data_IF_198014320491
#
_entry.id   IF_198014320491
#
_cell.length_a   1.000
_cell.length_b   1.000
_cell.length_c   1.000
_cell.angle_alpha   90.00
_cell.angle_beta   90.00
_cell.angle_gamma   90.00
#
_symmetry.space_group_name_H-M   'P 1'
#
loop_
_entity.id
_entity.type
_entity.pdbx_description
1 polymer ?
#
# COMPACT_ATOMS: atom_id res chain seq x y z
N UNK A 1 -8.57 16.61 7.37
CA UNK A 1 -8.51 17.91 6.83
C UNK A 1 -7.90 17.78 5.88
N UNK A 2 -6.28 17.81 6.04
CA UNK A 2 -5.08 18.20 4.83
C UNK A 2 -5.53 17.28 3.57
N UNK A 3 -6.45 16.04 3.75
CA UNK A 3 -6.49 15.52 2.56
C UNK A 3 -8.05 16.55 1.92
N UNK A 4 -8.87 16.86 2.41
CA UNK A 4 -9.47 17.69 2.16
C UNK A 4 -9.19 18.55 1.48
N UNK A 5 -8.10 19.40 1.98
CA UNK A 5 -7.33 20.42 1.34
C UNK A 5 -7.07 20.52 0.41
N UNK A 6 -6.03 19.48 -0.18
CA UNK A 6 -5.17 19.11 -1.16
C UNK A 6 -5.83 18.63 -2.25
N UNK A 7 -6.91 17.64 -2.00
CA UNK A 7 -8.02 17.59 -3.06
C UNK A 7 -8.63 18.62 -3.55
N UNK A 8 -9.46 19.30 -2.54
CA UNK A 8 -9.84 20.65 -3.42
C UNK A 8 -8.98 21.67 -4.02
N UNK A 9 -7.33 21.73 -4.24
CA UNK A 9 -6.36 22.71 -4.62
C UNK A 9 -6.30 21.97 -5.58
N UNK A 10 -6.34 20.77 -5.99
CA UNK A 10 -5.36 19.70 -7.17
C UNK A 10 -6.54 18.83 -7.73
N UNK A 11 -7.88 18.76 -7.36
CA UNK A 11 -9.03 17.70 -7.70
C UNK A 11 -9.26 17.89 -9.39
N UNK A 12 -8.73 19.10 -10.20
CA UNK A 12 -8.92 19.35 -11.46
C UNK A 12 -10.45 19.48 -12.02
N UNK A 13 -11.10 20.17 -11.75
CA UNK A 13 -12.02 19.64 -12.51
C UNK A 13 -12.58 18.72 -12.02
N UNK A 14 -12.52 17.24 -11.56
CA UNK A 14 -12.95 15.53 -10.84
C UNK A 14 -14.02 16.32 -9.82
N UNK A 15 -15.32 15.54 -9.82
CA UNK A 15 -16.00 15.15 -9.22
C UNK A 15 -15.82 14.46 -7.78
N UNK A 16 -15.03 15.00 -6.71
CA UNK A 16 -14.68 14.04 -5.42
C UNK A 16 -15.65 13.83 -4.57
N UNK A 17 -15.85 12.69 -4.21
CA UNK A 17 -16.92 12.57 -2.96
C UNK A 17 -15.73 12.07 -1.72
N UNK A 18 -15.81 12.54 -0.99
CA UNK A 18 -15.13 12.42 0.35
C UNK A 18 -16.10 11.43 1.67
N UNK A 19 -15.56 10.70 1.69
CA UNK A 19 -16.23 9.98 2.93
C UNK A 19 -15.11 10.26 4.12
N UNK A 20 -16.00 10.57 5.85
CA UNK A 20 -15.22 10.36 6.38
C UNK A 20 -15.77 9.86 8.32
N UNK A 21 -15.47 9.30 8.59
CA UNK A 21 -15.83 8.69 10.20
C UNK A 21 -15.05 8.84 11.08
N UNK A 22 -15.90 9.45 12.23
CA UNK A 22 -15.49 9.26 13.51
C UNK A 22 -16.30 9.04 14.67
N UNK A 23 -15.70 7.57 15.05
CA UNK A 23 -17.04 6.85 16.55
C UNK A 23 -17.18 8.40 17.32
N UNK A 24 -16.02 8.96 17.80
CA UNK A 24 -16.36 10.03 18.97
C UNK A 24 -16.99 11.08 18.78
N UNK A 25 -18.06 11.35 19.13
CA UNK A 25 -19.03 12.79 18.64
C UNK A 25 -18.36 14.11 19.11
N UNK A 26 -17.32 14.12 19.80
CA UNK A 26 -16.43 15.59 20.48
C UNK A 26 -15.78 15.75 19.08
N UNK A 27 -15.37 14.68 18.99
CA UNK A 27 -14.22 14.52 17.51
C UNK A 27 -14.92 14.83 16.31
N UNK A 28 -15.99 14.25 15.73
CA UNK A 28 -16.65 14.27 14.91
C UNK A 28 -17.12 16.05 14.59
N UNK A 29 -17.78 16.40 15.61
CA UNK A 29 -18.37 18.15 16.07
C UNK A 29 -17.29 18.64 15.25
N UNK A 30 -16.00 18.59 15.56
CA UNK A 30 -14.64 19.02 15.18
C UNK A 30 -14.11 18.71 13.72
N UNK A 31 -14.56 17.32 13.14
CA UNK A 31 -13.82 17.28 12.13
C UNK A 31 -14.88 17.72 10.74
N UNK A 32 -16.81 17.88 11.37
CA UNK A 32 -17.34 18.95 10.23
C UNK A 32 -17.05 19.95 10.51
N UNK A 33 -17.47 20.67 11.49
CA UNK A 33 -16.75 22.15 11.15
C UNK A 33 -15.22 22.47 10.49
N UNK A 34 -13.90 21.46 10.51
CA UNK A 34 -13.47 21.38 9.33
C UNK A 34 -13.46 20.72 8.43
N UNK A 35 -14.44 20.50 7.82
CA UNK A 35 -15.02 20.11 6.74
C UNK A 35 -15.35 21.09 5.69
N UNK A 36 -16.61 21.68 6.63
CA UNK A 36 -17.09 22.72 6.22
C UNK A 36 -16.47 23.99 4.90
N UNK A 37 -15.48 24.09 4.94
CA UNK A 37 -15.26 25.28 4.03
C UNK A 37 -14.67 24.68 2.93
N UNK A 38 -15.06 22.97 2.46
CA UNK A 38 -14.81 22.63 1.57
C UNK A 38 -15.50 22.17 0.65
N UNK A 39 -16.56 21.93 1.05
CA UNK A 39 -17.72 21.53 0.97
C UNK A 39 -18.64 22.45 -0.67
N UNK A 40 -18.12 23.69 -1.14
CA UNK A 40 -18.27 23.89 -2.37
C UNK A 40 -17.54 23.13 -3.73
N UNK A 41 -16.38 23.09 -3.04
CA UNK A 41 -15.68 21.51 -4.00
C UNK A 41 -15.55 20.38 -3.55
N UNK A 42 -16.29 19.58 -3.00
CA UNK A 42 -15.74 18.12 -2.51
C UNK A 42 -17.12 18.02 -2.09
N UNK A 43 -17.92 16.91 -2.70
CA UNK A 43 -19.00 16.42 -2.34
C UNK A 43 -19.24 15.71 -0.59
N UNK A 44 -19.36 16.24 0.40
CA UNK A 44 -18.69 15.62 1.76
C UNK A 44 -19.78 14.85 2.17
N UNK A 45 -19.57 13.47 2.39
CA UNK A 45 -20.38 12.56 3.95
C UNK A 45 -19.57 12.31 4.85
N UNK A 46 -19.84 12.97 5.98
CA UNK A 46 -19.17 12.29 7.23
C UNK A 46 -20.44 11.85 8.31
N UNK A 47 -20.13 10.54 9.02
CA UNK A 47 -20.40 9.62 9.63
C UNK A 47 -19.72 9.90 10.96
N UNK A 48 -20.62 9.81 12.20
CA UNK A 48 -20.69 9.83 13.14
C UNK A 48 -20.85 8.13 13.92
N UNK A 49 -20.00 7.46 13.71
CA UNK A 49 -20.00 5.73 13.83
C UNK A 49 -18.72 5.07 13.92
N UNK A 50 -18.18 3.93 14.25
CA UNK A 50 -17.03 3.16 13.85
C UNK A 50 -17.06 3.12 12.32
N UNK A 51 -15.49 2.93 12.18
CA UNK A 51 -14.89 2.82 10.86
C UNK A 51 -15.57 1.07 10.12
N UNK A 52 -15.92 0.04 10.88
CA UNK A 52 -16.82 -1.14 10.24
C UNK A 52 -18.23 -0.86 10.02
N UNK A 53 -19.32 0.11 11.09
CA UNK A 53 -20.61 0.29 10.90
C UNK A 53 -20.58 1.39 9.87
N UNK A 54 -19.64 1.99 9.47
CA UNK A 54 -19.91 3.04 8.17
C UNK A 54 -19.51 2.43 6.76
N UNK A 55 -18.56 1.67 7.00
CA UNK A 55 -18.54 0.67 6.03
C UNK A 55 -19.21 0.72 4.85
N UNK A 56 -20.28 -0.13 5.26
CA UNK A 56 -21.11 -0.96 3.92
C UNK A 56 -21.78 0.73 3.63
N UNK A 57 -21.89 1.58 3.74
CA UNK A 57 -22.59 2.54 3.67
C UNK A 57 -21.70 3.08 2.59
N UNK A 58 -20.14 2.92 2.78
CA UNK A 58 -19.68 3.83 2.10
C UNK A 58 -19.15 3.37 0.42
N UNK A 59 -19.04 1.65 0.89
CA UNK A 59 -19.01 0.94 -0.45
C UNK A 59 -20.18 1.08 -0.86
N UNK A 60 -21.73 1.25 -0.63
CA UNK A 60 -23.02 1.15 -1.44
C UNK A 60 -22.54 2.22 -2.48
N UNK A 61 -21.98 3.59 -1.95
CA UNK A 61 -21.97 4.75 -2.34
C UNK A 61 -21.01 4.98 -3.47
N UNK A 62 -20.18 3.89 -3.90
CA UNK A 62 -19.20 3.80 -4.97
C UNK A 62 -19.93 2.98 -5.84
N UNK A 63 -20.07 4.02 -7.19
CA UNK A 63 -20.54 3.49 -8.55
C UNK A 63 -19.21 2.40 -8.70
N UNK A 64 -20.10 1.17 -9.70
CA UNK A 64 -19.08 0.45 -10.42
C UNK A 64 -18.45 1.30 -11.12
N UNK A 65 -16.98 1.00 -11.24
CA UNK A 65 -15.92 1.25 -11.72
C UNK A 65 -15.13 2.84 -11.59
N UNK A 66 -16.12 3.50 -10.36
CA UNK A 66 -15.22 4.30 -9.98
C UNK A 66 -14.11 4.25 -8.91
N UNK A 67 -12.66 4.73 -9.45
CA UNK A 67 -12.05 5.04 -8.92
C UNK A 67 -12.39 5.25 -7.37
N UNK A 68 -11.77 4.31 -6.20
CA UNK A 68 -11.85 4.77 -4.60
C UNK A 68 -10.13 4.52 -4.02
N UNK A 69 -10.09 5.39 -2.98
CA UNK A 69 -8.85 5.17 -2.07
C UNK A 69 -9.54 5.64 -1.05
N UNK A 70 -8.61 4.33 0.23
CA UNK A 70 -9.24 4.05 1.40
C UNK A 70 -8.09 4.80 2.36
N UNK A 71 -7.83 5.60 3.07
CA UNK A 71 -7.45 5.38 4.30
C UNK A 71 -7.75 5.37 5.18
N UNK A 72 -7.05 4.27 5.90
CA UNK A 72 -7.67 3.51 6.96
C UNK A 72 -6.77 3.79 8.12
N UNK A 73 -7.06 4.92 9.33
CA UNK A 73 -6.27 5.07 10.58
C UNK A 73 -6.96 4.36 11.60
N UNK A 74 -7.07 3.26 12.24
CA UNK A 74 -7.25 2.83 13.30
C UNK A 74 -7.25 3.09 14.55
N UNK A 75 -7.36 3.14 15.53
CA UNK A 75 -6.73 3.68 16.98
C UNK A 75 -6.03 2.18 17.46
N UNK A 76 -6.52 1.37 17.12
CA UNK A 76 -5.80 0.04 16.85
C UNK A 76 -5.88 -1.08 16.15
N UNK A 77 -5.51 -2.57 16.15
CA UNK A 77 -5.80 -3.67 15.77
C UNK A 77 -7.45 -4.34 15.65
N UNK A 78 -8.31 -3.54 16.72
CA UNK A 78 -9.52 -4.69 16.96
C UNK A 78 -10.25 -3.38 16.24
N UNK A 79 -10.04 -1.96 15.82
CA UNK A 79 -11.16 -1.32 14.92
C UNK A 79 -11.21 -1.85 13.42
N UNK A 80 -10.52 -2.55 13.08
CA UNK A 80 -10.21 -3.44 11.35
C UNK A 80 -10.04 -4.80 11.66
N UNK A 81 -10.97 -5.58 10.57
CA UNK A 81 -10.68 -6.70 10.49
C UNK A 81 -9.81 -7.17 9.03
N UNK A 82 -9.37 -7.86 8.90
CA UNK A 82 -9.11 -8.37 7.62
C UNK A 82 -10.22 -8.73 6.29
N UNK A 83 -11.19 -8.64 6.55
CA UNK A 83 -12.23 -8.76 5.62
C UNK A 83 -12.83 -7.70 5.41
N UNK A 84 -12.54 -6.60 6.44
CA UNK A 84 -13.48 -5.17 5.89
C UNK A 84 -12.20 -4.81 4.89
N UNK A 85 -10.92 -5.12 4.99
CA UNK A 85 -10.20 -4.29 3.93
C UNK A 85 -10.43 -5.20 2.73
N UNK A 86 -10.00 -6.32 2.52
CA UNK A 86 -10.86 -7.39 1.56
C UNK A 86 -11.65 -7.03 1.29
N UNK A 87 -13.06 -6.75 1.56
CA UNK A 87 -14.34 -6.36 1.15
C UNK A 87 -14.50 -4.65 0.01
N UNK A 88 -13.07 -4.20 0.62
CA UNK A 88 -13.10 -2.76 -0.49
C UNK A 88 -12.21 -2.98 -1.36
N UNK A 89 -11.28 -3.98 -1.05
CA UNK A 89 -10.13 -4.43 -2.27
C UNK A 89 -10.86 -5.57 -3.40
N UNK A 90 -11.88 -5.83 -3.13
CA UNK A 90 -13.22 -6.99 -4.05
C UNK A 90 -13.97 -5.77 -4.89
N UNK A 91 -14.09 -4.10 -4.55
CA UNK A 91 -14.21 -3.44 -5.13
C UNK A 91 -13.91 -3.04 -6.90
N UNK A 92 -12.67 -3.86 -6.99
CA UNK A 92 -11.84 -3.40 -8.46
C UNK A 92 -11.49 -2.12 -8.18
N UNK A 93 -11.37 -0.95 -8.91
CA UNK A 93 -10.66 -0.08 -8.77
C UNK A 93 -10.57 0.67 -7.65
N UNK A 94 -10.38 -0.26 -6.53
CA UNK A 94 -10.18 0.25 -5.00
C UNK A 94 -8.73 0.34 -4.39
N UNK A 95 -8.00 1.05 -4.03
CA UNK A 95 -6.28 1.17 -3.17
C UNK A 95 -6.89 1.72 -1.91
N UNK A 96 -6.05 0.92 -0.62
CA UNK A 96 -6.55 1.07 0.57
C UNK A 96 -4.62 1.68 1.23
N UNK A 97 -4.64 2.35 1.91
CA UNK A 97 -3.47 2.72 2.91
C UNK A 97 -4.06 2.19 4.28
N UNK A 98 -3.16 1.75 4.86
CA UNK A 98 -3.84 1.35 6.39
C UNK A 98 -2.64 2.06 7.40
N UNK A 99 -2.88 2.20 8.39
CA UNK A 99 -1.90 2.55 9.47
C UNK A 99 -1.87 1.32 10.01
N UNK A 100 -0.70 0.37 10.16
CA UNK A 100 -0.62 -0.72 10.71
C UNK A 100 0.02 -0.44 12.04
N UNK A 101 -0.99 -1.07 13.04
CA UNK A 101 -0.37 -0.27 14.58
C UNK A 101 0.51 -1.56 15.00
N UNK A 102 2.03 -1.62 14.50
CA UNK A 102 2.67 -2.48 14.69
C UNK A 102 2.91 -2.61 16.57
N UNK A 103 3.05 -1.61 16.97
CA UNK A 103 3.20 -1.36 18.58
C UNK A 103 1.98 -2.09 19.39
N UNK A 104 1.05 -2.08 19.13
CA UNK A 104 0.10 -2.55 19.37
C UNK A 104 -0.16 -4.17 19.17
N UNK A 105 0.08 -4.45 18.33
CA UNK A 105 0.53 -5.87 17.89
C UNK A 105 1.59 -6.29 18.24
N UNK A 106 2.65 -6.09 18.30
CA UNK A 106 3.98 -6.47 19.25
C UNK A 106 3.89 -7.02 20.32
N UNK A 107 2.87 -5.76 21.57
CA UNK A 107 2.85 -6.15 22.71
C UNK A 107 1.15 -7.10 22.73
N UNK A 108 0.69 -6.80 22.20
CA UNK A 108 -0.54 -8.27 21.90
C UNK A 108 -0.11 -9.68 21.62
N UNK A 109 1.09 -9.70 20.95
CA UNK A 109 1.44 -11.08 20.84
C UNK A 109 1.66 -11.54 22.51
N UNK A 110 2.03 -10.88 23.53
CA UNK A 110 2.21 -11.25 24.37
C UNK A 110 1.16 -12.19 25.20
N UNK A 111 -0.05 -11.37 25.19
CA UNK A 111 -1.25 -11.57 25.73
C UNK A 111 -2.26 -12.76 25.14
N UNK A 112 -2.05 -13.67 25.62
CA UNK A 112 -3.00 -14.97 24.63
C UNK A 112 -3.98 -14.30 24.96
N UNK A 113 -5.42 -13.99 26.06
CA UNK A 113 -6.67 -13.35 25.52
C UNK A 113 -6.71 -12.54 24.53
N UNK A 114 -5.71 -11.71 23.71
CA UNK A 114 -6.03 -11.14 22.18
C UNK A 114 -6.00 -11.74 21.12
N UNK A 115 -5.15 -12.64 21.44
CA UNK A 115 -4.88 -13.36 19.94
C UNK A 115 -6.04 -13.76 19.07
N UNK A 116 -7.26 -14.18 19.53
CA UNK A 116 -8.09 -14.75 18.39
C UNK A 116 -8.44 -12.84 17.69
N UNK A 117 -8.28 -11.74 18.52
CA UNK A 117 -8.77 -10.14 17.91
C UNK A 117 -7.01 -10.27 16.59
N UNK A 118 -5.95 -10.37 17.18
CA UNK A 118 -4.96 -10.53 16.13
C UNK A 118 -4.91 -11.50 14.85
N UNK A 119 -5.82 -12.33 14.96
CA UNK A 119 -5.66 -13.33 14.06
C UNK A 119 -7.26 -13.09 13.06
N UNK A 120 -8.06 -12.47 13.64
CA UNK A 120 -9.15 -11.40 12.51
C UNK A 120 -8.16 -10.51 12.17
N UNK A 121 -7.78 -10.05 12.48
CA UNK A 121 -7.03 -8.69 11.88
C UNK A 121 -5.92 -9.46 11.05
N UNK A 122 -4.93 -10.37 10.95
CA UNK A 122 -4.94 -10.87 9.62
C UNK A 122 -5.66 -11.84 8.96
N UNK A 123 -7.11 -11.86 9.34
CA UNK A 123 -7.54 -13.02 7.78
C UNK A 123 -7.10 -14.90 8.70
N UNK A 124 -6.51 -14.75 9.45
CA UNK A 124 -5.98 -16.31 9.76
C UNK A 124 -5.80 -16.74 10.69
N UNK A 125 -6.34 -17.97 11.10
CA UNK A 125 -6.12 -18.55 12.61
C UNK A 125 -4.33 -18.84 12.91
N UNK A 126 -4.12 -18.66 14.31
CA UNK A 126 -3.31 -19.06 15.23
C UNK A 126 -2.03 -18.27 14.57
N UNK A 127 -1.89 -16.70 13.92
CA UNK A 127 -0.56 -15.98 13.49
C UNK A 127 -0.54 -15.60 14.81
N UNK A 128 -0.92 -15.15 15.89
CA UNK A 128 -0.57 -14.44 17.18
C UNK A 128 -0.01 -15.24 17.55
N UNK A 129 -0.36 -16.70 17.79
CA UNK A 129 0.72 -17.90 18.77
C UNK A 129 2.22 -17.97 17.96
N UNK A 130 1.91 -18.04 16.17
CA UNK A 130 3.07 -18.28 15.45
C UNK A 130 4.56 -17.59 15.56
N UNK A 131 3.69 -15.79 15.16
CA UNK A 131 4.86 -14.88 15.54
C UNK A 131 4.79 -14.43 16.97
N UNK A 132 4.26 -15.08 18.03
CA UNK A 132 4.84 -14.93 19.83
C UNK A 132 5.83 -15.64 19.77
N UNK A 133 6.04 -16.66 18.88
CA UNK A 133 7.07 -17.62 18.89
C UNK A 133 8.44 -16.94 18.38
N UNK A 134 8.70 -15.87 17.59
CA UNK A 134 9.37 -15.47 17.05
C UNK A 134 10.30 -14.88 18.04
N UNK A 135 11.44 -14.79 17.21
CA UNK A 135 12.79 -13.65 18.08
C UNK A 135 12.09 -12.34 18.06
N UNK A 136 12.66 -11.10 18.81
CA UNK A 136 12.30 -9.78 19.14
C UNK A 136 13.02 -9.53 17.05
N UNK A 137 13.79 -9.90 16.73
CA UNK A 137 14.56 -9.41 15.97
C UNK A 137 13.84 -9.80 14.49
N UNK A 138 13.43 -11.36 14.82
CA UNK A 138 12.49 -11.48 13.73
C UNK A 138 11.27 -11.26 13.63
N UNK A 139 10.73 -10.85 14.59
CA UNK A 139 9.08 -9.88 15.01
C UNK A 139 9.38 -8.83 13.61
N UNK A 140 10.27 -7.65 14.06
CA UNK A 140 9.93 -7.23 13.42
C UNK A 140 9.91 -7.10 11.95
N UNK A 141 9.79 -7.83 10.84
CA UNK A 141 9.90 -7.93 9.51
C UNK A 141 8.59 -8.95 9.34
N UNK A 142 8.44 -10.17 10.44
CA UNK A 142 7.71 -11.20 10.04
C UNK A 142 6.43 -10.09 10.50
N UNK A 143 5.88 -9.74 11.12
CA UNK A 143 4.87 -9.16 11.59
C UNK A 143 4.16 -8.30 10.55
N UNK A 144 5.05 -7.65 9.81
CA UNK A 144 4.42 -6.61 8.42
C UNK A 144 4.23 -7.69 7.11
N UNK A 145 4.99 -8.23 7.17
CA UNK A 145 5.16 -9.55 6.19
C UNK A 145 3.74 -10.10 6.00
N UNK A 146 3.54 -10.72 7.32
CA UNK A 146 2.36 -11.40 7.57
C UNK A 146 0.89 -10.93 6.88
N UNK A 147 0.95 -9.80 7.25
CA UNK A 147 -0.20 -9.12 7.19
C UNK A 147 -0.18 -9.20 5.55
N UNK A 148 0.80 -8.62 4.80
CA UNK A 148 0.80 -8.35 3.55
C UNK A 148 0.56 -9.84 2.85
N UNK A 149 0.78 -11.24 3.30
CA UNK A 149 1.00 -11.85 2.47
C UNK A 149 -0.30 -12.56 2.68
N UNK A 150 -1.34 -12.58 3.26
CA UNK A 150 -2.36 -12.44 3.45
C UNK A 150 -3.61 -11.40 2.35
N UNK A 151 -2.67 -10.61 2.03
CA UNK A 151 -3.67 -9.74 0.95
C UNK A 151 -3.06 -10.14 -0.54
N UNK A 152 -1.71 -10.77 -0.26
CA UNK A 152 -0.66 -11.08 -2.19
C UNK A 152 -1.52 -12.12 -2.26
N UNK A 153 -2.37 -12.98 -1.53
CA UNK A 153 -2.81 -14.57 -1.61
C UNK A 153 -4.34 -14.17 -2.17
N UNK A 154 -4.53 -13.01 -1.94
CA UNK A 154 -6.08 -12.56 -2.68
C UNK A 154 -5.68 -12.28 -4.04
N UNK A 155 -4.31 -11.85 -4.66
CA UNK A 155 -3.79 -11.44 -5.87
C UNK A 155 -3.75 -9.68 -5.68
N UNK A 156 -3.41 -9.25 -4.81
CA UNK A 156 -3.39 -8.19 -4.23
C UNK A 156 -1.60 -7.68 -4.38
N UNK A 157 -0.96 -6.36 -4.81
CA UNK A 157 0.35 -6.00 -4.92
C UNK A 157 -0.11 -4.95 -3.68
N UNK A 158 1.25 -5.51 -2.72
CA UNK A 158 1.28 -4.72 -1.56
C UNK A 158 2.56 -4.07 -1.34
N UNK A 159 2.39 -3.22 -0.14
CA UNK A 159 3.90 -2.63 0.24
C UNK A 159 3.71 -1.65 1.37
N UNK A 160 4.82 -2.17 1.95
CA UNK A 160 4.73 -1.82 3.84
C UNK A 160 5.81 -0.79 3.46
N UNK A 161 5.81 0.48 4.21
CA UNK A 161 6.56 1.85 4.50
C UNK A 161 6.88 1.85 5.81
N UNK A 162 8.24 1.80 6.29
CA UNK A 162 8.75 2.03 7.40
C UNK A 162 8.61 3.61 7.86
N UNK A 163 7.78 3.83 9.00
CA UNK A 163 7.71 5.42 9.74
C UNK A 163 8.40 4.99 10.90
N UNK A 164 9.73 5.68 11.01
CA UNK A 164 10.29 5.79 12.54
C UNK A 164 10.27 6.67 13.36
N UNK A 165 10.40 6.63 14.72
CA UNK A 165 10.51 7.95 15.61
C UNK A 165 11.87 8.58 15.18
N UNK A 166 11.57 10.30 15.08
CA UNK A 166 12.53 11.15 15.08
C UNK A 166 13.98 10.62 15.98
N UNK A 167 13.75 10.26 16.75
CA UNK A 167 14.39 10.44 17.76
C UNK A 167 14.87 8.88 17.97
N UNK A 168 14.64 7.41 18.09
CA UNK A 168 14.85 6.56 17.99
C UNK A 168 14.67 5.33 16.87
N UNK A 169 16.00 4.29 16.63
CA UNK A 169 15.92 3.96 15.74
C UNK A 169 15.42 2.27 15.77
N UNK A 170 13.95 2.63 15.69
CA UNK A 170 12.78 1.39 15.76
C UNK A 170 11.47 2.36 14.98
N UNK A 171 10.53 1.30 14.46
CA UNK A 171 9.47 1.86 13.91
C UNK A 171 8.72 1.96 14.82
N UNK A 172 7.64 2.98 14.67
CA UNK A 172 6.64 3.66 15.33
C UNK A 172 5.21 3.38 14.84
N UNK A 173 5.04 2.91 13.60
CA UNK A 173 4.16 2.36 12.88
C UNK A 173 4.64 2.13 11.28
N UNK A 174 3.83 1.05 10.42
CA UNK A 174 4.06 1.07 9.61
C UNK A 174 2.69 1.72 8.70
N UNK A 175 2.59 2.07 7.37
CA UNK A 175 1.97 2.46 6.47
C UNK A 175 1.71 1.62 5.27
N UNK A 176 0.46 0.23 5.17
CA UNK A 176 0.64 -0.50 4.03
C UNK A 176 -0.31 0.14 3.07
N UNK A 177 0.35 -0.62 2.15
CA UNK A 177 -0.39 0.15 0.66
C UNK A 177 -0.78 -1.45 0.32
N UNK A 178 -2.27 -1.21 -0.58
CA UNK A 178 -3.08 -2.30 -1.18
C UNK A 178 -3.67 -1.97 -2.35
N UNK A 179 -3.45 -2.74 -3.19
CA UNK A 179 -4.14 -2.52 -4.50
C UNK A 179 -4.12 -3.89 -5.66
N UNK A 180 -5.37 -4.00 -6.27
CA UNK A 180 -5.62 -4.86 -7.38
C UNK A 180 -5.14 -4.52 -8.47
N UNK A 181 -4.66 -3.15 -8.71
CA UNK A 181 -4.71 -2.28 -9.60
C UNK A 181 -2.92 -2.36 -10.42
N UNK A 182 -2.38 -2.96 -11.07
CA UNK A 182 -0.88 -2.59 -10.85
C UNK A 182 -0.27 -1.01 -11.30
N UNK A 183 -0.82 -0.46 -11.99
CA UNK A 183 -0.60 0.96 -12.36
C UNK A 183 -0.62 1.94 -10.90
N UNK A 184 -1.53 1.62 -10.36
CA UNK A 184 -1.69 2.30 -8.62
C UNK A 184 -0.68 2.10 -7.59
N UNK A 185 -0.11 0.74 -7.80
CA UNK A 185 1.02 0.03 -7.10
C UNK A 185 2.13 0.34 -7.70
N UNK A 186 2.54 0.96 -9.04
CA UNK A 186 3.85 1.64 -9.69
C UNK A 186 4.00 2.80 -9.54
N UNK A 187 2.93 3.69 -9.11
CA UNK A 187 2.85 5.12 -8.83
C UNK A 187 3.48 5.43 -7.38
N UNK A 188 2.40 4.27 -6.37
CA UNK A 188 2.52 4.45 -4.78
C UNK A 188 3.97 4.22 -5.00
N UNK A 189 4.72 2.82 -5.08
CA UNK A 189 6.20 2.72 -5.13
C UNK A 189 7.05 4.35 -5.31
N UNK A 190 6.85 4.38 -6.82
CA UNK A 190 7.83 5.08 -7.40
C UNK A 190 7.51 6.96 -6.57
N UNK A 191 6.39 6.97 -5.74
CA UNK A 191 6.38 8.61 -4.79
C UNK A 191 6.98 7.88 -3.45
N UNK A 192 6.73 6.69 -3.36
CA UNK A 192 7.79 6.31 -2.18
C UNK A 192 9.20 6.45 -1.99
N UNK A 193 9.65 5.53 -3.29
CA UNK A 193 11.07 5.77 -3.39
C UNK A 193 11.83 6.76 -3.62
N UNK A 194 10.72 7.92 -4.40
CA UNK A 194 11.54 9.50 -3.95
C UNK A 194 11.28 10.41 -2.65
N UNK A 195 10.31 9.77 -1.73
CA UNK A 195 10.22 10.10 -0.38
C UNK A 195 11.50 9.97 0.35
N UNK A 196 11.42 8.54 0.34
CA UNK A 196 12.97 7.94 1.08
C UNK A 196 14.41 8.34 0.52
N UNK A 197 14.34 8.89 -0.68
CA UNK A 197 15.42 9.71 -1.29
C UNK A 197 15.59 11.13 -0.67
N UNK A 198 14.33 12.03 -0.93
CA UNK A 198 14.06 13.03 -0.17
C UNK A 198 14.44 13.43 1.39
N UNK A 199 13.89 11.83 2.15
CA UNK A 199 14.41 11.83 3.67
C UNK A 199 15.88 11.90 4.12
N UNK A 200 16.66 10.54 3.20
CA UNK A 200 17.96 10.48 3.12
C UNK A 200 18.71 11.53 2.83
N UNK A 201 18.56 12.58 1.56
CA UNK A 201 18.98 13.89 1.45
C UNK A 201 19.30 14.74 2.62
N UNK A 202 17.71 14.83 3.59
CA UNK A 202 18.16 15.61 4.48
C UNK A 202 18.61 15.02 5.68
N UNK A 203 18.75 14.28 5.95
CA UNK A 203 19.65 13.58 7.29
C UNK A 203 21.13 13.46 7.50
N UNK A 204 21.36 13.54 5.48
CA UNK A 204 22.77 13.51 5.29
C UNK A 204 23.60 14.92 5.73
N UNK A 205 22.58 15.97 6.30
CA UNK A 205 22.89 17.28 5.40
C UNK A 205 23.18 18.07 4.06
N UNK A 206 23.01 17.19 2.96
CA UNK A 206 23.01 17.07 1.26
C UNK A 206 24.40 16.72 1.64
N UNK A 207 25.08 16.00 2.48
CA UNK A 207 26.49 15.20 1.90
C UNK A 207 25.92 13.95 1.25
N UNK A 208 25.45 13.58 0.46
CA UNK A 208 25.35 12.68 -0.55
C UNK A 208 26.50 11.25 0.28
N UNK A 209 25.44 10.24 0.98
CA UNK A 209 26.30 8.76 1.26
C UNK A 209 27.22 8.25 0.44
N UNK A 210 28.53 8.24 0.29
CA UNK A 210 29.02 7.63 -0.51
C UNK A 210 29.03 6.23 -0.65
N UNK A 211 27.75 5.58 0.22
CA UNK A 211 27.33 4.24 0.31
C UNK A 211 25.84 4.29 0.25
N UNK A 212 25.64 5.53 -1.42
CA UNK A 212 24.13 5.62 -1.57
C UNK A 212 23.02 4.81 -1.88
N UNK A 213 22.12 5.14 -2.25
CA UNK A 213 21.06 4.36 -2.42
C UNK A 213 21.19 3.48 -3.68
N UNK A 214 22.22 3.50 -4.64
CA UNK A 214 22.32 2.44 -5.84
C UNK A 214 22.73 1.37 -5.32
N UNK A 215 23.07 1.25 -3.98
CA UNK A 215 24.03 -0.04 -3.14
C UNK A 215 22.36 -0.72 -2.74
N UNK A 216 21.25 -0.51 -2.47
CA UNK A 216 19.81 -1.05 -2.44
C UNK A 216 19.28 -1.66 -3.26
N UNK A 217 19.29 -0.90 -4.22
CA UNK A 217 18.54 -1.03 -5.27
C UNK A 217 19.25 -2.39 -6.21
N UNK A 218 18.15 -2.92 -6.59
CA UNK A 218 18.44 -4.29 -7.96
C UNK A 218 18.81 -3.91 -9.08
N UNK A 219 20.20 -4.56 -9.21
CA UNK A 219 20.73 -4.24 -10.48
C UNK A 219 19.87 -4.47 -11.60
N UNK A 220 20.29 -4.24 -12.75
CA UNK A 220 19.50 -4.71 -13.85
C UNK A 220 19.63 -6.11 -14.32
N UNK A 221 20.55 -6.68 -13.75
CA UNK A 221 20.61 -7.74 -13.91
C UNK A 221 19.82 -8.75 -13.27
N UNK A 222 19.95 -8.26 -11.99
CA UNK A 222 18.97 -9.48 -10.91
C UNK A 222 17.25 -8.86 -11.49
N UNK A 223 17.18 -7.87 -11.69
CA UNK A 223 15.52 -7.37 -12.42
C UNK A 223 15.19 -8.44 -13.62
N UNK A 224 16.38 -8.75 -15.02
CA UNK A 224 15.97 -9.24 -15.83
C UNK A 224 16.36 -11.13 -15.35
N UNK A 225 16.88 -11.41 -14.42
CA UNK A 225 16.59 -12.54 -13.90
C UNK A 225 15.49 -13.33 -13.19
N UNK A 226 14.96 -12.29 -12.51
CA UNK A 226 13.89 -12.46 -11.87
C UNK A 226 12.68 -12.67 -12.65
N UNK A 227 12.47 -11.66 -13.90
CA UNK A 227 11.69 -11.44 -14.38
C UNK A 227 11.70 -12.46 -15.54
N UNK A 228 12.32 -13.14 -15.78
CA UNK A 228 12.72 -14.19 -16.63
C UNK A 228 12.50 -15.86 -15.97
N UNK A 229 13.01 -15.62 -14.84
CA UNK A 229 12.68 -17.25 -13.68
C UNK A 229 11.16 -17.26 -13.86
N UNK A 230 10.46 -15.76 -13.17
CA UNK A 230 9.40 -15.47 -12.77
C UNK A 230 8.00 -16.12 -13.70
N UNK A 231 8.66 -15.49 -15.36
CA UNK A 231 7.63 -15.58 -16.30
C UNK A 231 7.75 -16.16 -17.23
N UNK A 232 9.24 -17.62 -17.54
CA UNK A 232 9.30 -18.39 -18.19
C UNK A 232 8.25 -18.78 -18.97
N UNK A 233 8.26 -18.65 -20.32
CA UNK A 233 7.43 -19.62 -21.13
C UNK A 233 5.42 -18.69 -20.80
N UNK A 234 5.45 -17.65 -20.15
CA UNK A 234 4.23 -17.03 -19.98
C UNK A 234 4.14 -15.48 -20.90
N UNK A 235 3.01 -15.13 -21.15
CA UNK A 235 2.45 -13.83 -21.46
C UNK A 235 1.90 -12.75 -20.47
N UNK A 236 2.24 -11.96 -19.90
CA UNK A 236 1.66 -11.25 -18.92
C UNK A 236 1.80 -9.78 -19.48
N UNK A 237 0.43 -9.29 -18.76
CA UNK A 237 0.50 -7.52 -18.78
C UNK A 237 1.89 -6.60 -18.62
N UNK A 238 2.12 -6.36 -19.36
CA UNK A 238 3.76 -5.32 -18.91
C UNK A 238 3.51 -4.59 -17.76
N UNK A 239 2.34 -3.86 -17.53
CA UNK A 239 2.49 -2.87 -16.36
C UNK A 239 2.51 -4.56 -15.12
N UNK A 240 1.80 -5.55 -15.01
CA UNK A 240 1.75 -6.46 -14.17
C UNK A 240 3.18 -7.21 -13.71
N UNK A 241 3.92 -7.20 -15.01
CA UNK A 241 5.32 -7.79 -14.60
C UNK A 241 5.93 -6.42 -14.14
N UNK A 242 5.61 -5.77 -13.77
CA UNK A 242 6.61 -4.43 -13.94
C UNK A 242 6.52 -4.21 -12.13
N UNK A 243 4.91 -4.50 -11.69
CA UNK A 243 4.56 -4.22 -10.07
C UNK A 243 4.82 -5.28 -9.76
N UNK A 244 4.88 -6.51 -10.10
CA UNK A 244 5.56 -8.13 -9.77
C UNK A 244 7.01 -7.43 -9.24
N UNK A 245 7.59 -7.39 -10.33
CA UNK A 245 8.89 -6.83 -9.97
C UNK A 245 9.27 -5.91 -9.10
N UNK A 246 8.53 -4.97 -9.09
CA UNK A 246 8.57 -3.89 -7.66
C UNK A 246 8.39 -4.19 -6.63
N UNK A 247 7.12 -5.15 -6.23
CA UNK A 247 6.96 -5.69 -5.40
C UNK A 247 8.19 -6.80 -4.38
N UNK A 248 8.66 -7.31 -5.34
CA UNK A 248 10.47 -7.91 -4.79
C UNK A 248 11.44 -7.33 -4.67
N UNK A 249 11.45 -6.32 -5.49
CA UNK A 249 12.69 -5.27 -5.39
C UNK A 249 12.35 -4.27 -5.20
N UNK A 250 13.55 -3.40 -4.62
CA UNK A 250 13.84 -1.99 -4.01
C UNK A 250 14.25 -1.93 -5.75
N UNK A 251 13.34 -0.93 -6.26
CA UNK A 251 13.63 -0.60 -7.65
C UNK A 251 12.60 0.00 -8.24
N UNK A 252 12.88 1.21 -9.15
CA UNK A 252 11.81 2.08 -10.10
C UNK A 252 11.01 1.79 -10.75
N UNK A 253 9.94 2.28 -11.29
CA UNK A 253 9.29 1.60 -12.80
C UNK A 253 10.32 1.69 -14.02
N UNK A 254 11.40 2.87 -13.73
CA UNK A 254 12.73 2.73 -15.41
C UNK A 254 12.86 1.88 -14.82
N UNK A 255 13.56 1.73 -14.15
CA UNK A 255 14.76 0.27 -13.85
C UNK A 255 14.15 -0.90 -14.37
N UNK A 256 13.09 -0.69 -14.10
CA UNK A 256 12.64 -2.52 -14.18
C UNK A 256 11.65 -2.15 -16.52
N UNK A 257 11.88 -1.21 -16.65
CA UNK A 257 11.69 -1.02 -17.91
C UNK A 257 12.83 -0.77 -18.99
N UNK A 258 13.89 -0.86 -18.22
CA UNK A 258 15.17 -0.81 -18.52
C UNK A 258 15.63 -2.28 -18.94
N UNK A 259 15.05 -2.88 -17.58
CA UNK A 259 15.36 -4.58 -17.72
C UNK A 259 14.70 -5.57 -18.81
N UNK A 260 13.59 -4.94 -19.05
CA UNK A 260 12.22 -5.68 -20.19
C UNK A 260 13.27 -5.71 -21.46
N UNK A 261 13.81 -4.14 -21.42
CA UNK A 261 14.59 -3.63 -22.92
C UNK A 261 14.85 -4.14 -23.41
N UNK A 262 16.08 -4.50 -22.47
CA UNK A 262 17.45 -5.58 -22.50
C UNK A 262 16.94 -6.83 -22.36
N UNK A 263 15.73 -7.31 -22.19
CA UNK A 263 15.55 -8.73 -22.45
C UNK A 263 15.05 -8.66 -23.71
N UNK A 264 14.64 -7.80 -23.99
CA UNK A 264 13.33 -7.78 -25.76
C UNK A 264 14.89 -7.74 -26.51
N UNK A 265 15.73 -6.82 -25.93
CA UNK A 265 17.13 -6.59 -27.02
C UNK A 265 18.06 -8.52 -27.77
N UNK A 266 17.85 -9.15 -25.98
CA UNK A 266 18.37 -11.03 -26.12
C UNK A 266 17.31 -11.51 -26.48
N UNK A 267 16.38 -11.23 -26.87
CA UNK A 267 14.99 -11.96 -27.75
C UNK A 267 14.55 -13.06 -26.78
N UNK A 268 14.95 -13.05 -25.59
CA UNK A 268 14.45 -13.13 -23.91
C UNK A 268 12.72 -13.17 -23.65
N UNK A 269 12.58 -11.88 -24.59
CA UNK A 269 11.30 -11.23 -24.09
C UNK A 269 10.67 -10.78 -25.34
N UNK A 270 9.27 -10.96 -25.89
CA UNK A 270 8.71 -10.11 -26.97
C UNK A 270 7.38 -9.11 -25.89
N UNK A 271 7.86 -8.13 -26.45
CA UNK A 271 7.66 -6.67 -26.38
C UNK A 271 6.06 -6.30 -27.28
N UNK A 272 4.98 -6.30 -26.89
CA UNK A 272 3.95 -5.88 -27.84
C UNK A 272 3.48 -4.63 -27.35
N UNK A 273 3.56 -3.73 -28.33
CA UNK A 273 3.17 -2.21 -27.86
C UNK A 273 1.48 -2.28 -27.75
N UNK A 274 0.98 -1.53 -26.46
CA UNK A 274 0.10 -0.48 -26.25
C UNK A 274 -0.85 -0.17 -27.27
N UNK A 275 -1.96 -1.22 -28.12
CA UNK A 275 -2.65 -0.42 -29.22
C UNK A 275 -3.71 0.42 -27.64
N UNK A 276 -4.23 1.72 -28.58
CA UNK A 276 -5.31 2.43 -27.58
C UNK A 276 -6.50 1.63 -27.21
N UNK A 277 -6.29 1.62 -25.51
CA UNK A 277 -7.30 0.48 -24.60
C UNK A 277 -6.45 -0.96 -24.66
N UNK A 278 -5.46 -1.36 -25.07
CA UNK A 278 -5.09 -2.32 -24.78
C UNK A 278 -3.65 -2.18 -23.48
N UNK A 279 -3.36 -3.03 -22.74
CA UNK A 279 -2.27 -2.77 -22.13
C UNK A 279 -0.75 -3.54 -22.81
N UNK A 280 0.00 -3.39 -22.95
CA UNK A 280 1.08 -3.57 -23.27
C UNK A 280 1.36 -5.17 -22.75
N UNK A 281 2.25 -6.38 -23.56
CA UNK A 281 1.98 -7.66 -23.18
C UNK A 281 3.64 -8.05 -23.02
N UNK A 282 4.05 -8.71 -22.49
CA UNK A 282 4.86 -9.35 -22.33
C UNK A 282 5.03 -10.88 -22.62
N UNK A 283 5.15 -11.35 -23.49
CA UNK A 283 5.86 -12.83 -23.89
C UNK A 283 7.15 -12.95 -23.76
N UNK A 284 7.29 -13.95 -22.30
CA UNK A 284 8.66 -14.70 -21.66
C UNK A 284 9.16 -15.89 -22.92
N UNK A 285 10.23 -15.95 -22.96
CA UNK A 285 10.72 -17.36 -23.58
C UNK A 285 11.35 -18.12 -23.17
#
# INVERSE_FOLDING_TARGET
VLAAQILSEHGGGIEIHLFATEKRQEIFRRLIENLDPFGNRLRIEAICDSFRSALPRAIKAIATGVPSFFFIDPYGYKDVRFDDIESILRLGHSEVLVHFPYNGIIRGLGVPAVHDTIDHYYGQANVARTLGKATPEEKKDLVVTKFEEGFRRLGCYTRSFEINMPWADRPYFYMVYMTREPIGYIIMNDLWMKLEKEREELQSGGTISLFGIESLNATQETLMDFLTSLFAGRTVRRKAAIATALMHHRSTETEVEKALAALAVEGRVKVQSAQKRQHGLCTFR
#
